data_IF_445190211502
#
_entry.id   IF_445190211502
#
_cell.length_a   1.000
_cell.length_b   1.000
_cell.length_c   1.000
_cell.angle_alpha   90.00
_cell.angle_beta   90.00
_cell.angle_gamma   90.00
#
_symmetry.space_group_name_H-M   'P 1'
#
loop_
_entity.id
_entity.type
_entity.pdbx_description
1 polymer ?
#
# COMPACT_ATOMS: atom_id res chain seq x y z
N UNK A 1 -7.15 0.66 -12.62
CA UNK A 1 -6.42 1.77 -12.31
C UNK A 1 -7.00 3.13 -13.08
N UNK A 2 -8.89 3.10 -12.73
CA UNK A 2 -9.14 4.20 -13.70
C UNK A 2 -9.12 5.68 -13.15
N UNK A 3 -8.41 6.27 -13.44
CA UNK A 3 -8.66 7.60 -13.05
C UNK A 3 -9.93 8.01 -12.91
N UNK A 4 -10.83 7.96 -12.35
CA UNK A 4 -12.17 8.31 -12.83
C UNK A 4 -12.29 9.89 -12.50
N UNK A 5 -13.13 10.94 -13.57
CA UNK A 5 -13.33 12.43 -13.13
C UNK A 5 -13.72 12.37 -11.88
N UNK A 6 -12.93 13.56 -10.93
CA UNK A 6 -13.35 13.92 -10.10
C UNK A 6 -14.34 14.05 -9.49
N UNK A 7 -15.47 13.26 -8.62
CA UNK A 7 -16.96 12.97 -8.30
C UNK A 7 -16.99 14.58 -7.53
N UNK A 8 -18.05 15.42 -7.72
CA UNK A 8 -18.65 17.10 -6.96
C UNK A 8 -19.60 16.23 -6.16
N UNK A 9 -19.39 16.38 -4.97
CA UNK A 9 -20.63 15.69 -4.02
C UNK A 9 -21.14 17.03 -3.81
N UNK A 10 -20.99 18.34 -4.27
CA UNK A 10 -21.76 19.29 -3.51
C UNK A 10 -21.24 20.87 -2.83
N UNK A 11 -20.12 19.97 -1.81
CA UNK A 11 -19.43 20.62 -1.10
C UNK A 11 -18.01 20.71 -1.50
N UNK A 12 -17.20 19.59 -2.13
CA UNK A 12 -15.76 19.31 -2.62
C UNK A 12 -16.17 17.85 -3.68
N UNK A 13 -15.17 18.17 -4.30
CA UNK A 13 -14.39 17.43 -5.25
C UNK A 13 -14.29 16.25 -4.64
N UNK A 14 -14.34 14.31 -4.68
CA UNK A 14 -13.63 13.85 -4.14
C UNK A 14 -12.55 13.09 -4.96
N UNK A 15 -11.28 12.94 -4.38
CA UNK A 15 -9.42 12.90 -4.92
C UNK A 15 -10.28 11.08 -6.19
N UNK A 16 -9.59 11.74 -7.08
CA UNK A 16 -9.48 11.20 -8.68
C UNK A 16 -8.54 9.43 -8.44
N UNK A 17 -7.78 9.55 -7.03
CA UNK A 17 -7.75 7.71 -6.59
C UNK A 17 -7.98 8.02 -4.65
N UNK A 18 -7.78 6.80 -4.54
CA UNK A 18 -7.70 6.20 -3.14
C UNK A 18 -6.51 7.05 -2.65
N UNK A 19 -6.61 8.40 -1.71
CA UNK A 19 -5.31 8.34 -0.77
C UNK A 19 -5.29 7.43 0.15
N UNK A 20 -5.90 6.88 0.47
CA UNK A 20 -5.64 5.62 1.23
C UNK A 20 -4.53 4.15 0.86
N UNK A 21 -5.08 4.30 -0.50
CA UNK A 21 -4.37 3.07 -1.57
C UNK A 21 -2.94 3.54 -1.62
N UNK A 22 -2.98 4.95 -1.98
CA UNK A 22 -1.70 5.32 -2.71
C UNK A 22 -0.52 6.01 -1.21
N UNK A 23 -1.00 6.24 -0.01
CA UNK A 23 -0.44 6.09 1.15
C UNK A 23 0.08 4.57 1.58
N UNK A 24 -0.17 3.61 1.68
CA UNK A 24 -0.34 2.26 1.81
C UNK A 24 0.88 1.98 0.83
N UNK A 25 0.85 2.43 -0.33
CA UNK A 25 1.62 1.98 -1.66
C UNK A 25 3.09 2.50 -1.95
N UNK A 26 3.26 3.71 -1.29
CA UNK A 26 4.16 4.34 -1.18
C UNK A 26 5.46 3.89 -0.10
N UNK A 27 4.86 2.87 0.49
CA UNK A 27 5.84 2.04 1.78
C UNK A 27 5.46 0.91 1.57
N UNK A 28 4.88 0.29 0.45
CA UNK A 28 4.92 -1.43 0.17
C UNK A 28 6.40 -2.45 -0.20
N UNK A 29 7.24 -1.25 -0.94
CA UNK A 29 8.55 -1.70 -1.72
C UNK A 29 9.44 -0.58 -1.00
N UNK A 30 10.74 -1.53 -0.08
CA UNK A 30 11.77 -0.37 -0.10
C UNK A 30 12.14 0.33 -0.81
N UNK A 31 12.63 -0.24 -1.97
CA UNK A 31 13.03 0.30 -2.78
C UNK A 31 12.27 2.06 -3.57
N UNK A 32 11.01 1.56 -3.30
CA UNK A 32 10.12 2.74 -3.86
C UNK A 32 9.98 3.95 -3.00
N UNK A 33 9.83 3.29 -1.65
CA UNK A 33 9.91 4.48 -0.46
C UNK A 33 11.23 4.68 -0.20
N UNK A 34 12.56 4.51 -0.68
CA UNK A 34 13.44 5.29 -0.17
C UNK A 34 13.50 5.98 -1.33
N UNK A 35 13.11 5.57 -2.20
CA UNK A 35 13.58 6.88 -3.52
C UNK A 35 12.88 8.16 -2.99
N UNK A 36 11.79 8.36 -2.59
CA UNK A 36 10.59 8.83 -2.53
C UNK A 36 11.26 9.65 -1.05
N UNK A 37 11.38 9.21 0.15
CA UNK A 37 12.54 9.85 0.78
C UNK A 37 13.42 10.59 0.39
N UNK A 38 14.32 10.54 -0.23
CA UNK A 38 15.59 10.64 -1.23
C UNK A 38 14.84 12.04 -1.94
N UNK A 39 14.25 11.64 -2.84
CA UNK A 39 13.73 13.13 -3.22
C UNK A 39 13.24 14.42 -2.63
N UNK A 40 12.51 13.95 -1.31
CA UNK A 40 12.60 14.55 -0.23
C UNK A 40 13.56 15.35 0.49
N UNK A 41 14.18 14.53 0.94
CA UNK A 41 15.99 15.01 1.57
C UNK A 41 16.95 15.84 0.64
N UNK A 42 16.92 15.29 -0.57
CA UNK A 42 17.35 16.35 -1.68
C UNK A 42 16.89 17.77 -1.34
N UNK A 43 15.19 17.91 -1.58
CA UNK A 43 14.73 19.19 -1.90
C UNK A 43 15.03 20.11 -0.30
N UNK A 44 15.25 19.24 1.03
CA UNK A 44 15.32 19.85 2.22
C UNK A 44 16.62 20.26 2.48
N UNK A 45 17.39 19.04 1.78
CA UNK A 45 18.91 20.16 1.86
C UNK A 45 19.31 21.31 1.19
N UNK A 46 18.59 21.58 0.06
CA UNK A 46 18.25 22.70 -0.84
C UNK A 46 17.14 24.04 0.21
N UNK A 47 16.89 23.87 1.25
CA UNK A 47 15.51 24.29 2.01
C UNK A 47 16.55 26.22 2.19
N UNK A 48 15.77 26.89 1.49
CA UNK A 48 16.32 28.02 2.35
C UNK A 48 15.40 28.73 3.43
N UNK A 49 16.18 28.77 4.87
CA UNK A 49 15.27 29.18 5.96
C UNK A 49 14.31 30.11 5.38
N UNK A 50 12.85 30.32 6.49
CA UNK A 50 12.15 31.10 5.88
C UNK A 50 11.33 31.40 7.11
N UNK A 51 11.08 32.58 7.66
CA UNK A 51 9.91 33.11 8.98
C UNK A 51 9.11 32.30 9.29
N UNK A 52 8.43 32.24 8.15
CA UNK A 52 7.19 31.60 8.31
C UNK A 52 7.03 30.18 8.45
N UNK A 53 8.12 29.53 7.67
CA UNK A 53 8.03 28.10 7.33
C UNK A 53 9.27 26.99 7.66
N UNK A 54 9.20 26.41 8.90
CA UNK A 54 10.39 25.46 9.67
C UNK A 54 10.60 24.35 8.35
N UNK A 55 11.78 24.15 8.40
CA UNK A 55 12.58 22.94 8.16
C UNK A 55 11.76 22.15 8.13
N UNK A 56 11.46 21.61 8.88
CA UNK A 56 10.62 20.21 9.05
C UNK A 56 9.16 20.56 8.48
N UNK A 57 8.43 21.56 8.53
CA UNK A 57 7.02 21.74 8.10
C UNK A 57 7.01 21.72 6.12
N UNK A 58 8.24 22.50 5.83
CA UNK A 58 8.69 21.71 4.46
C UNK A 58 8.86 20.60 4.26
N UNK A 59 9.73 19.63 5.03
CA UNK A 59 9.73 18.42 4.75
C UNK A 59 8.76 17.67 4.22
N UNK A 60 7.96 17.43 5.60
CA UNK A 60 6.25 17.12 5.13
C UNK A 60 5.55 17.69 4.07
N UNK A 61 5.30 18.74 3.57
CA UNK A 61 4.82 19.36 2.34
C UNK A 61 5.53 18.99 1.54
N UNK A 62 6.93 18.58 1.26
CA UNK A 62 7.50 17.97 -0.09
C UNK A 62 7.02 16.31 -0.28
N UNK A 63 6.80 16.09 0.86
CA UNK A 63 7.02 14.40 1.26
C UNK A 63 5.18 14.46 0.60
N UNK A 64 4.55 15.22 0.92
CA UNK A 64 2.52 14.84 0.38
C UNK A 64 3.12 15.15 -1.30
N UNK A 65 3.63 16.29 -1.47
CA UNK A 65 3.72 16.61 -3.03
C UNK A 65 3.94 15.47 -3.89
N UNK A 66 5.43 14.59 -3.33
CA UNK A 66 5.88 13.31 -4.17
C UNK A 66 4.98 12.26 -4.14
N UNK A 67 4.23 11.87 -2.51
CA UNK A 67 3.35 10.91 -2.71
C UNK A 67 2.04 10.83 -3.10
N UNK A 68 1.55 12.04 -3.24
CA UNK A 68 0.21 12.58 -3.79
C UNK A 68 -0.06 12.99 -4.99
N UNK A 69 1.01 13.56 -5.44
CA UNK A 69 1.55 14.86 -6.17
C UNK A 69 0.53 15.80 -5.57
N UNK A 70 0.31 16.21 -4.12
CA UNK A 70 -0.97 17.39 -3.90
C UNK A 70 0.34 17.71 -2.69
N UNK A 71 0.28 18.90 -2.29
CA UNK A 71 1.02 19.55 -0.96
C UNK A 71 -0.10 21.00 -0.48
N UNK A 72 -0.19 20.91 0.68
CA UNK A 72 -1.13 22.12 0.85
C UNK A 72 -0.66 22.91 1.60
N UNK A 73 -0.38 23.82 1.97
CA UNK A 73 -0.16 25.22 3.00
C UNK A 73 -1.06 26.06 3.48
N UNK A 74 -1.32 25.94 4.63
CA UNK A 74 -2.73 26.95 5.52
C UNK A 74 -1.80 27.88 5.93
N UNK A 75 -2.05 29.13 5.26
CA UNK A 75 -1.55 30.27 6.04
C UNK A 75 -2.50 30.45 7.60
N UNK A 76 -1.75 30.38 8.49
CA UNK A 76 -2.50 30.94 10.12
C UNK A 76 -1.90 32.85 10.28
N UNK A 77 -3.13 33.18 10.13
CA UNK A 77 -3.20 34.29 10.85
C UNK A 77 -3.47 34.71 12.42
N UNK A 78 -2.65 35.84 12.91
CA UNK A 78 -3.00 36.61 14.22
C UNK A 78 -4.51 36.63 14.07
N UNK A 79 -5.13 37.69 15.30
CA UNK A 79 -6.42 38.41 15.43
C UNK A 79 -6.03 39.72 14.46
N UNK A 80 -5.41 39.99 14.15
CA UNK A 80 -4.97 41.29 13.50
C UNK A 80 -4.70 41.05 11.90
N UNK A 81 -4.74 39.69 11.67
CA UNK A 81 -4.72 39.25 9.69
C UNK A 81 -3.48 39.02 9.65
N UNK A 82 -2.45 39.34 10.41
CA UNK A 82 -1.00 38.98 9.93
C UNK A 82 -0.19 37.53 9.90
N UNK A 83 0.39 36.73 8.54
CA UNK A 83 0.58 35.95 8.79
C UNK A 83 1.44 34.84 9.82
N UNK A 84 1.46 34.19 10.57
CA UNK A 84 2.10 33.77 11.55
C UNK A 84 2.78 32.47 11.20
N UNK A 85 2.31 31.64 10.48
CA UNK A 85 2.98 30.42 10.38
C UNK A 85 2.51 30.18 9.11
N UNK A 86 2.72 29.47 8.05
CA UNK A 86 2.67 28.50 7.07
C UNK A 86 2.88 26.96 7.57
N UNK A 87 1.60 26.10 7.77
CA UNK A 87 1.29 24.63 8.23
C UNK A 87 1.15 23.78 7.06
N UNK A 88 1.96 22.79 7.23
CA UNK A 88 0.74 21.91 5.90
C UNK A 88 0.05 21.03 6.71
N UNK A 89 -1.43 21.48 5.42
CA UNK A 89 -2.05 20.06 5.53
C UNK A 89 -1.87 19.10 4.94
N UNK A 90 -2.02 18.18 5.25
CA UNK A 90 -2.22 16.24 5.16
C UNK A 90 -2.89 16.74 3.72
N UNK A 91 -2.36 16.18 2.55
CA UNK A 91 -2.85 15.70 1.03
C UNK A 91 -3.59 14.64 0.82
N UNK A 92 -3.40 13.97 2.38
CA UNK A 92 -4.36 12.37 2.16
C UNK A 92 -5.67 13.24 2.61
N UNK A 93 -6.11 13.79 3.11
CA UNK A 93 -6.96 14.30 3.95
C UNK A 93 -7.44 15.58 3.81
N UNK A 94 -7.00 16.60 2.70
CA UNK A 94 -7.35 18.08 1.98
C UNK A 94 -8.11 17.51 1.17
N UNK A 95 -9.51 18.14 0.83
CA UNK A 95 -10.14 18.19 -0.43
C UNK A 95 -10.64 19.66 -1.12
N UNK A 96 -10.64 19.42 -2.47
CA UNK A 96 -10.79 20.68 -3.09
C UNK A 96 -12.64 20.74 -3.14
N UNK A 97 -12.85 22.39 -2.82
CA UNK A 97 -13.74 22.75 -2.54
C UNK A 97 -14.92 22.69 -4.00
N UNK A 98 -16.47 22.65 -4.57
CA UNK A 98 -16.66 22.55 -5.43
C UNK A 98 -16.87 24.33 -6.19
N UNK A 99 -16.72 24.97 -5.32
CA UNK A 99 -16.37 26.58 -5.99
C UNK A 99 -15.06 26.74 -6.10
N UNK A 100 -14.27 25.45 -6.32
CA UNK A 100 -12.78 25.45 -6.65
C UNK A 100 -12.08 26.91 -6.39
N UNK A 101 -12.41 26.81 -5.14
CA UNK A 101 -11.96 27.84 -3.88
C UNK A 101 -11.22 27.57 -2.61
N UNK A 102 -12.81 27.01 -1.76
CA UNK A 102 -12.75 26.67 -0.49
C UNK A 102 -11.76 25.01 -0.46
N UNK A 103 -11.04 24.65 0.48
CA UNK A 103 -10.40 23.58 0.84
C UNK A 103 -11.39 23.40 2.54
N UNK A 104 -11.41 21.90 2.33
CA UNK A 104 -12.04 20.81 3.50
C UNK A 104 -10.84 20.10 4.07
N UNK A 105 -10.67 19.74 5.04
CA UNK A 105 -10.08 18.64 5.76
C UNK A 105 -11.22 17.81 6.81
N UNK A 106 -10.92 16.58 6.06
CA UNK A 106 -11.49 15.11 6.40
C UNK A 106 -10.63 14.83 7.91
N UNK A 107 -11.48 14.81 8.60
CA UNK A 107 -10.60 14.05 10.09
C UNK A 107 -10.95 12.84 9.94
N UNK A 108 -10.35 11.90 10.65
CA UNK A 108 -10.61 10.41 10.46
C UNK A 108 -11.72 9.99 11.49
N UNK A 109 -12.32 10.89 12.16
CA UNK A 109 -13.48 10.64 13.01
C UNK A 109 -14.75 10.74 11.84
N UNK A 110 -14.69 11.56 10.85
CA UNK A 110 -15.66 11.74 9.86
C UNK A 110 -15.94 13.29 9.96
N UNK A 111 -15.25 13.66 11.07
CA UNK A 111 -15.69 15.42 10.77
C UNK A 111 -15.17 16.26 9.74
N UNK A 112 -15.70 17.01 9.30
CA UNK A 112 -15.27 17.82 8.25
C UNK A 112 -14.91 19.08 8.73
N UNK A 113 -13.72 19.99 8.46
CA UNK A 113 -13.22 21.62 8.70
C UNK A 113 -13.78 22.09 6.95
N UNK A 114 -13.86 23.34 6.99
CA UNK A 114 -13.95 23.64 5.78
C UNK A 114 -12.91 24.89 6.31
N UNK A 115 -11.60 25.14 5.24
CA UNK A 115 -10.55 26.40 5.69
C UNK A 115 -10.82 27.22 5.31
N UNK A 116 -10.50 28.35 5.72
CA UNK A 116 -11.01 29.71 5.49
C UNK A 116 -10.52 29.85 3.97
N UNK A 117 -11.14 30.64 3.14
CA UNK A 117 -11.29 31.16 2.06
C UNK A 117 -9.99 32.27 1.43
N UNK A 118 -9.13 31.04 0.85
CA UNK A 118 -7.42 31.71 0.19
C UNK A 118 -6.44 31.68 1.56
N UNK A 119 -7.05 30.82 2.91
CA UNK A 119 -6.14 30.62 3.51
C UNK A 119 -4.73 29.31 2.86
N UNK A 120 -5.33 29.12 1.75
CA UNK A 120 -4.64 27.65 1.80
C UNK A 120 -4.31 27.59 0.30
N UNK A 121 -2.52 27.40 0.51
CA UNK A 121 -1.66 27.46 -0.83
C UNK A 121 -2.20 25.87 -1.10
N UNK A 122 -2.32 25.63 -2.68
CA UNK A 122 -2.22 24.22 -3.31
C UNK A 122 -1.08 23.95 -4.22
N UNK A 123 -0.60 23.56 -4.39
CA UNK A 123 0.64 22.93 -4.99
C UNK A 123 0.45 21.58 -5.82
N UNK A 124 0.24 21.59 -7.00
CA UNK A 124 -0.21 20.09 -7.34
C UNK A 124 0.54 19.57 -8.58
N UNK A 125 0.78 18.43 -8.94
CA UNK A 125 1.34 18.04 -10.20
C UNK A 125 0.70 18.04 -11.47
N UNK A 126 0.33 18.60 -12.15
CA UNK A 126 -0.72 18.35 -13.07
C UNK A 126 -0.69 16.97 -13.68
N UNK A 127 -2.13 17.29 -13.82
CA UNK A 127 -2.54 15.51 -14.70
C UNK A 127 -3.14 15.97 -16.07
N UNK A 128 -3.24 15.18 -16.83
CA UNK A 128 -4.08 15.34 -18.18
C UNK A 128 -5.81 15.00 -18.46
N UNK A 129 -5.54 14.31 -17.19
CA UNK A 129 -7.36 13.84 -16.90
C UNK A 129 -8.29 14.74 -16.40
N UNK A 130 -7.57 15.71 -15.18
CA UNK A 130 -8.03 16.78 -14.54
C UNK A 130 -7.54 17.53 -14.17
N UNK A 131 -7.96 18.81 -14.02
CA UNK A 131 -7.19 19.99 -13.43
C UNK A 131 -7.54 20.12 -11.29
N UNK A 132 -8.19 19.95 -11.36
CA UNK A 132 -8.58 19.58 -9.35
C UNK A 132 -7.71 19.55 -8.59
N UNK A 133 -7.30 18.54 -8.91
CA UNK A 133 -6.06 18.24 -8.13
C UNK A 133 -4.86 17.33 -9.17
N UNK A 134 -3.59 17.20 -8.35
CA UNK A 134 -2.31 16.86 -9.18
C UNK A 134 -2.49 14.87 -9.04
N UNK A 135 -1.49 14.27 -9.86
CA UNK A 135 -1.47 12.81 -9.87
C UNK A 135 0.31 12.65 -9.14
N UNK A 136 0.82 11.67 -8.42
CA UNK A 136 2.05 10.93 -8.65
C UNK A 136 2.12 10.78 -9.54
N UNK A 137 3.77 10.60 -9.81
CA UNK A 137 4.17 10.53 -11.28
C UNK A 137 4.35 9.05 -10.86
N UNK A 138 4.56 8.19 -9.93
CA UNK A 138 5.04 6.99 -10.13
C UNK A 138 3.82 5.82 -10.26
N UNK A 139 2.44 6.60 -10.40
CA UNK A 139 1.27 5.52 -11.14
C UNK A 139 1.40 4.34 -12.25
N UNK A 140 2.56 4.61 -12.85
CA UNK A 140 2.30 3.45 -14.09
C UNK A 140 3.43 2.19 -12.81
N UNK A 141 4.52 3.04 -12.24
CA UNK A 141 5.07 2.02 -10.91
C UNK A 141 4.49 1.39 -9.91
N UNK A 142 3.35 1.56 -9.88
CA UNK A 142 2.33 0.77 -9.04
C UNK A 142 1.87 -0.75 -8.92
N UNK A 143 2.23 -1.39 -9.79
CA UNK A 143 1.78 -2.31 -10.37
C UNK A 143 3.23 -3.16 -9.99
N UNK A 144 4.57 -2.70 -10.35
CA UNK A 144 6.13 -3.30 -10.15
C UNK A 144 5.98 -3.37 -8.56
N UNK A 145 6.07 -2.33 -7.87
CA UNK A 145 5.72 -2.19 -6.73
C UNK A 145 5.02 -3.22 -5.97
N UNK A 146 3.46 -3.26 -6.28
CA UNK A 146 2.61 -4.65 -5.45
C UNK A 146 3.46 -5.44 -6.08
N UNK A 147 3.90 -6.54 -7.49
CA UNK A 147 4.26 -7.40 -7.28
C UNK A 147 6.07 -7.69 -6.70
N UNK A 148 6.57 -6.80 -6.74
CA UNK A 148 8.10 -6.83 -5.18
C UNK A 148 7.71 -7.38 -4.38
N UNK A 149 6.35 -6.35 -3.74
CA UNK A 149 5.53 -6.41 -1.98
C UNK A 149 5.14 -8.00 -2.19
N UNK A 150 4.41 -8.34 -2.88
CA UNK A 150 3.93 -10.11 -2.54
C UNK A 150 4.84 -10.82 -2.93
N UNK A 151 6.38 -10.82 -4.19
CA UNK A 151 7.51 -11.61 -4.04
C UNK A 151 8.03 -11.61 -2.79
N UNK A 152 8.24 -10.44 -2.12
CA UNK A 152 9.24 -10.44 -0.79
C UNK A 152 8.05 -11.32 0.26
N UNK A 153 6.79 -10.74 0.16
CA UNK A 153 5.78 -11.60 1.14
C UNK A 153 6.01 -12.90 1.32
N UNK A 154 5.93 -13.44 -0.28
CA UNK A 154 5.65 -15.03 -0.36
C UNK A 154 7.31 -15.81 0.00
N UNK A 155 8.18 -15.20 -0.59
CA UNK A 155 9.93 -15.19 0.42
C UNK A 155 9.63 -15.47 2.12
N UNK A 156 9.24 -14.43 2.30
CA UNK A 156 9.08 -14.58 4.14
C UNK A 156 8.45 -15.43 4.31
N UNK A 157 7.43 -15.79 4.33
CA UNK A 157 6.08 -16.68 3.97
C UNK A 157 6.84 -18.15 4.01
N UNK A 158 7.88 -17.98 3.11
CA UNK A 158 8.59 -19.49 3.02
C UNK A 158 9.32 -19.54 3.55
N UNK A 159 10.25 -18.36 3.87
CA UNK A 159 11.13 -18.67 5.26
C UNK A 159 10.79 -19.11 6.71
N UNK A 160 9.85 -18.39 6.86
CA UNK A 160 9.22 -18.45 8.14
C UNK A 160 8.58 -19.57 8.76
N UNK A 161 8.26 -20.18 7.50
CA UNK A 161 7.15 -21.70 7.22
C UNK A 161 8.10 -22.56 7.62
N UNK A 162 9.24 -22.76 6.93
CA UNK A 162 9.93 -23.83 6.64
C UNK A 162 9.60 -25.14 6.00
N UNK A 163 8.24 -25.33 5.27
CA UNK A 163 7.54 -25.96 4.69
C UNK A 163 7.84 -25.79 3.05
N UNK A 164 9.27 -26.46 2.12
CA UNK A 164 9.27 -26.38 0.83
C UNK A 164 8.37 -26.29 0.06
N UNK A 165 6.97 -26.73 0.13
CA UNK A 165 5.84 -27.23 -0.75
C UNK A 165 4.35 -27.86 0.29
N UNK A 166 3.48 -27.31 -0.03
CA UNK A 166 2.23 -28.08 0.30
C UNK A 166 2.26 -29.62 -0.19
N UNK A 167 1.62 -30.60 0.53
CA UNK A 167 1.65 -31.71 -0.22
C UNK A 167 0.02 -32.17 0.28
N UNK A 168 -0.23 -33.18 -0.70
CA UNK A 168 -1.32 -34.14 -0.81
C UNK A 168 -1.22 -35.44 -0.41
N UNK A 169 -1.92 -35.60 1.31
CA UNK A 169 -1.71 -36.71 1.37
C UNK A 169 -2.80 -37.51 1.28
N UNK A 170 -2.63 -38.34 1.01
CA UNK A 170 -3.65 -39.53 0.01
C UNK A 170 -3.85 -41.01 1.59
N UNK A 171 -4.85 -41.06 1.99
CA UNK A 171 -5.04 -42.37 3.02
C UNK A 171 -5.95 -43.43 2.17
N UNK A 172 -5.33 -44.25 0.88
CA UNK A 172 -5.94 -44.98 0.84
C UNK A 172 -6.62 -46.47 1.25
N UNK A 173 -6.18 -46.46 2.59
CA UNK A 173 -6.14 -47.85 3.05
C UNK A 173 -7.60 -48.25 3.57
N UNK A 174 -8.07 -49.45 3.72
CA UNK A 174 -9.36 -49.47 3.48
C UNK A 174 -9.94 -49.70 5.42
N UNK A 175 -8.44 -49.85 6.47
CA UNK A 175 -8.96 -49.96 7.35
C UNK A 175 -7.84 -48.75 8.41
N UNK A 176 -8.07 -47.45 8.08
CA UNK A 176 -7.70 -45.91 8.64
C UNK A 176 -8.50 -46.18 10.04
N UNK A 177 -7.97 -46.10 11.29
CA UNK A 177 -8.90 -46.10 12.07
C UNK A 177 -8.96 -44.19 12.30
N UNK A 178 -10.12 -43.68 12.64
CA UNK A 178 -10.93 -42.33 13.03
C UNK A 178 -9.45 -41.80 13.26
N UNK A 179 -8.98 -42.07 14.81
CA UNK A 179 -8.27 -41.29 15.81
C UNK A 179 -7.15 -41.16 14.24
N UNK A 180 -6.50 -42.33 14.12
CA UNK A 180 -5.07 -41.99 13.22
C UNK A 180 -5.14 -40.88 12.19
N UNK A 181 -6.76 -40.69 11.31
CA UNK A 181 -6.88 -39.59 10.41
C UNK A 181 -7.07 -38.34 11.34
N UNK A 182 -7.68 -37.92 11.80
CA UNK A 182 -7.63 -36.87 12.84
C UNK A 182 -6.35 -36.52 13.89
N UNK A 183 -5.62 -37.60 13.89
CA UNK A 183 -4.33 -37.03 14.49
C UNK A 183 -3.34 -36.20 13.28
N UNK A 184 -3.42 -37.26 12.49
CA UNK A 184 -2.88 -37.03 10.94
C UNK A 184 -3.62 -35.45 10.79
N UNK A 185 -4.70 -35.06 10.38
CA UNK A 185 -5.05 -33.68 10.28
C UNK A 185 -4.92 -32.54 11.54
N UNK A 186 -4.99 -33.20 12.39
CA UNK A 186 -4.69 -32.19 13.55
C UNK A 186 -3.04 -31.79 13.30
N UNK A 187 -2.07 -32.54 13.12
CA UNK A 187 -0.62 -32.35 12.61
C UNK A 187 -0.42 -31.88 11.38
N UNK A 188 -0.87 -32.07 10.46
CA UNK A 188 -1.11 -31.45 9.42
C UNK A 188 -1.75 -29.85 9.14
N UNK A 189 -2.44 -29.79 10.52
CA UNK A 189 -2.71 -28.16 10.48
C UNK A 189 -2.09 -27.48 12.09
N UNK A 190 -1.79 -28.37 12.58
CA UNK A 190 -0.46 -27.38 13.40
C UNK A 190 0.54 -27.16 13.22
N UNK A 191 1.60 -28.25 11.87
CA UNK A 191 2.23 -28.04 11.32
C UNK A 191 2.48 -26.43 10.70
N UNK A 192 1.27 -26.18 10.39
CA UNK A 192 1.06 -24.27 9.72
C UNK A 192 1.40 -23.09 10.30
N UNK A 193 2.74 -23.10 9.70
CA UNK A 193 3.30 -21.60 9.96
C UNK A 193 2.51 -20.49 9.18
N UNK A 194 2.56 -19.57 9.56
CA UNK A 194 1.49 -18.53 9.24
C UNK A 194 0.96 -17.92 7.43
N UNK A 195 1.31 -19.09 6.83
CA UNK A 195 1.58 -18.49 5.10
C UNK A 195 1.33 -19.94 4.51
N UNK A 196 2.32 -19.43 3.13
CA UNK A 196 1.68 -19.48 1.62
C UNK A 196 1.07 -21.01 0.87
N UNK A 197 1.63 -21.82 1.57
CA UNK A 197 1.05 -23.15 1.01
C UNK A 197 -0.03 -23.69 2.20
N UNK A 198 -0.98 -24.62 1.17
CA UNK A 198 -1.89 -25.20 1.59
C UNK A 198 -1.85 -26.93 1.76
N UNK A 199 -1.81 -27.80 2.89
CA UNK A 199 -1.25 -29.07 2.94
C UNK A 199 -2.85 -29.73 2.46
N UNK A 200 -3.19 -30.52 1.40
CA UNK A 200 -4.52 -31.14 0.99
C UNK A 200 -4.38 -32.61 2.03
N UNK A 201 -5.52 -32.87 2.47
CA UNK A 201 -5.40 -34.26 2.57
C UNK A 201 -7.08 -35.21 2.05
N UNK A 202 -6.83 -36.20 1.01
CA UNK A 202 -7.08 -36.57 0.57
C UNK A 202 -8.00 -38.11 1.50
N UNK A 203 -8.83 -38.44 1.85
CA UNK A 203 -9.13 -39.50 2.12
C UNK A 203 -10.16 -40.36 1.57
N UNK A 204 -9.43 -41.89 1.21
CA UNK A 204 -10.10 -42.12 0.10
C UNK A 204 -10.22 -44.21 0.44
N UNK A 205 -10.89 -44.66 1.22
CA UNK A 205 -11.19 -45.86 1.54
C UNK A 205 -11.41 -47.00 0.80
N UNK A 206 -10.46 -47.73 0.62
CA UNK A 206 -10.30 -49.12 -0.72
C UNK A 206 -9.69 -48.04 -1.67
N UNK A 207 -9.30 -47.30 -1.96
CA UNK A 207 -8.86 -46.53 -3.42
C UNK A 207 -7.51 -46.38 -3.95
N UNK A 208 -6.66 -47.39 -3.40
CA UNK A 208 -5.16 -47.05 -3.68
C UNK A 208 -4.28 -47.88 -3.84
N UNK A 209 -3.01 -48.02 -4.54
CA UNK A 209 -2.73 -49.36 -4.50
C UNK A 209 -1.67 -49.21 -3.44
N UNK A 210 -1.17 -48.31 -2.64
CA UNK A 210 -0.39 -48.16 -1.51
C UNK A 210 -1.44 -47.16 0.12
N UNK A 211 -1.15 -47.74 1.23
CA UNK A 211 -1.95 -47.26 2.35
C UNK A 211 -1.99 -45.88 2.50
N UNK A 212 -1.01 -45.14 2.25
CA UNK A 212 -0.85 -43.96 2.82
C UNK A 212 0.44 -43.55 1.66
N UNK A 213 0.05 -42.42 0.58
CA UNK A 213 0.87 -41.61 -0.48
C UNK A 213 0.88 -40.10 0.00
N UNK A 214 2.42 -39.87 0.48
CA UNK A 214 2.42 -38.46 0.00
C UNK A 214 3.07 -37.67 -1.59
N UNK A 215 1.72 -37.00 -1.89
CA UNK A 215 2.09 -36.47 -3.57
C UNK A 215 2.69 -35.07 -3.02
N UNK A 216 3.81 -34.72 -3.16
CA UNK A 216 4.37 -33.67 -3.56
C UNK A 216 3.51 -33.02 -4.38
N UNK A 217 3.44 -31.56 -4.48
CA UNK A 217 3.37 -30.46 -4.88
C UNK A 217 4.30 -30.61 -5.80
N UNK A 218 4.38 -30.86 -7.65
CA UNK A 218 5.55 -31.10 -8.04
C UNK A 218 6.32 -29.78 -7.82
N UNK A 219 7.85 -30.22 -7.46
CA UNK A 219 8.72 -29.14 -7.27
C UNK A 219 8.78 -28.06 -8.00
N UNK A 220 7.79 -27.19 -8.70
CA UNK A 220 7.89 -26.15 -9.08
C UNK A 220 9.43 -25.19 -9.38
N UNK A 221 9.98 -25.34 -10.21
CA UNK A 221 11.58 -24.42 -9.99
C UNK A 221 11.73 -23.22 -9.50
N UNK A 222 10.61 -23.02 -8.78
CA UNK A 222 10.47 -21.18 -7.93
C UNK A 222 11.52 -20.85 -7.56
N UNK A 223 12.63 -21.48 -7.00
CA UNK A 223 13.81 -20.70 -6.97
C UNK A 223 14.59 -20.18 -7.64
N UNK A 224 14.44 -20.03 -9.04
CA UNK A 224 14.79 -19.45 -10.19
C UNK A 224 14.37 -18.05 -10.59
N UNK A 225 13.25 -18.44 -10.97
CA UNK A 225 12.35 -17.84 -11.61
C UNK A 225 12.03 -16.48 -10.75
N UNK A 226 11.66 -16.53 -9.27
CA UNK A 226 11.25 -15.44 -8.78
C UNK A 226 12.75 -14.18 -8.68
N UNK A 227 14.10 -14.48 -8.72
CA UNK A 227 14.99 -13.75 -8.74
C UNK A 227 15.28 -12.60 -10.33
N UNK A 228 14.66 -13.53 -11.59
CA UNK A 228 14.18 -12.64 -12.61
C UNK A 228 12.82 -11.90 -12.49
N UNK A 229 11.97 -12.26 -11.91
CA UNK A 229 10.80 -10.81 -11.67
C UNK A 229 11.15 -10.03 -11.09
N UNK A 230 12.49 -9.71 -10.06
CA UNK A 230 12.90 -8.65 -9.32
C UNK A 230 14.17 -7.88 -9.91
N UNK A 231 15.01 -8.57 -10.84
CA UNK A 231 15.56 -8.41 -11.92
C UNK A 231 15.00 -7.60 -13.51
N UNK A 232 13.42 -7.74 -13.46
CA UNK A 232 12.96 -6.95 -14.69
C UNK A 232 11.83 -5.98 -14.22
N UNK A 233 12.20 -6.04 -13.04
CA UNK A 233 10.83 -5.14 -12.53
C UNK A 233 11.22 -3.71 -11.84
N UNK A 234 12.45 -3.65 -11.69
CA UNK A 234 13.70 -2.72 -11.27
C UNK A 234 13.85 -1.32 -12.09
#
# INVERSE_FOLDING_TARGET
>A
LDNMSCADNGRYYDTPMDWNAIARASRRASWHQSALYFKRNALNGCFVPHPLLSRQAFSAFALDWFVFGNAYLEVRRNKFGEPIALRPALAKYTRRGSDLDTYWYLNDDGSEFAFRKGAVCHVLNPDINQEIYGMPEYIGGLLSVSLSNSADTFRKLYYDNGSHAGCIVYVGAAQANAESVEAIKKTLTESRGKGAFRNILLHAPGGGKDGVQILPFQQITAKDEFLNIKGSAR
#
